data_IF_925477710959
#
_entry.id   IF_925477710959
#
_cell.length_a   1.000
_cell.length_b   1.000
_cell.length_c   1.000
_cell.angle_alpha   90.00
_cell.angle_beta   90.00
_cell.angle_gamma   90.00
#
_symmetry.space_group_name_H-M   'P 1'
#
loop_
_entity.id
_entity.type
_entity.pdbx_description
1 polymer ?
#
# COMPACT_ATOMS: atom_id res chain seq x y z
N UNK A 1 -17.86 -8.83 11.48
CA UNK A 1 -18.25 -7.80 11.25
C UNK A 1 -16.37 -7.90 10.53
N UNK A 2 -15.69 -8.28 10.14
CA UNK A 2 -14.07 -8.13 9.21
C UNK A 2 -13.84 -6.78 9.40
N UNK A 3 -12.94 -6.60 10.28
CA UNK A 3 -12.53 -5.66 10.40
C UNK A 3 -11.24 -4.99 8.89
N UNK A 4 -11.48 -5.14 7.77
CA UNK A 4 -10.31 -5.43 6.91
C UNK A 4 -10.13 -4.78 5.81
N UNK A 5 -11.20 -3.86 5.74
CA UNK A 5 -11.11 -2.64 4.55
C UNK A 5 -10.61 -1.19 5.23
N UNK A 6 -9.57 -1.39 6.51
CA UNK A 6 -9.42 -0.01 7.11
C UNK A 6 -8.24 0.34 6.14
N UNK A 7 -8.38 1.41 5.25
CA UNK A 7 -7.29 2.23 4.95
C UNK A 7 -6.41 2.82 6.09
N UNK A 8 -5.03 2.21 6.28
CA UNK A 8 -3.88 2.45 7.51
C UNK A 8 -2.92 3.20 6.51
N UNK A 9 -2.15 4.35 7.31
CA UNK A 9 -0.59 5.10 7.12
C UNK A 9 0.36 3.61 7.03
N UNK A 10 1.69 4.64 5.85
CA UNK A 10 2.66 3.92 6.34
C UNK A 10 3.18 3.33 7.77
N UNK A 11 3.26 4.51 8.50
CA UNK A 11 3.60 4.51 9.97
C UNK A 11 2.57 3.50 10.99
N UNK A 12 1.63 3.27 10.51
CA UNK A 12 0.37 2.01 10.81
C UNK A 12 0.77 0.59 10.52
N UNK A 13 1.48 0.77 9.61
CA UNK A 13 2.33 -0.51 8.70
C UNK A 13 3.38 -0.95 9.43
N UNK A 14 4.04 0.21 9.95
CA UNK A 14 5.20 -0.14 10.27
C UNK A 14 4.72 -0.62 12.14
N UNK A 15 3.72 -0.19 12.82
CA UNK A 15 3.43 -0.05 13.90
C UNK A 15 2.59 -1.65 14.14
N UNK A 16 2.23 -1.94 13.40
CA UNK A 16 1.79 -3.65 13.53
C UNK A 16 2.89 -4.12 13.05
N UNK A 17 4.12 -4.36 12.89
CA UNK A 17 5.19 -4.82 12.02
C UNK A 17 5.01 -5.64 10.56
N UNK A 18 4.37 -5.05 10.00
CA UNK A 18 4.18 -5.60 8.31
C UNK A 18 5.44 -5.12 7.58
N UNK A 19 6.06 -4.04 7.86
CA UNK A 19 7.00 -3.36 7.09
C UNK A 19 7.44 -2.05 7.47
N UNK A 20 8.80 -1.97 7.20
CA UNK A 20 9.24 -0.22 7.44
C UNK A 20 8.68 0.66 7.15
N UNK A 21 8.15 1.93 7.29
CA UNK A 21 7.44 3.16 6.95
C UNK A 21 8.42 3.62 5.20
N UNK A 22 9.47 3.63 5.91
CA UNK A 22 10.29 3.97 4.53
C UNK A 22 9.77 2.87 3.22
N UNK A 23 10.26 1.67 3.57
CA UNK A 23 9.94 0.60 2.62
C UNK A 23 8.79 1.03 2.18
N UNK A 24 7.41 0.84 3.20
CA UNK A 24 6.35 0.88 2.51
C UNK A 24 6.47 2.15 1.39
N UNK A 25 6.65 3.63 1.78
CA UNK A 25 7.02 4.61 0.72
C UNK A 25 7.48 4.25 -0.23
N UNK A 26 8.91 3.37 -0.36
CA UNK A 26 9.65 3.23 -1.68
C UNK A 26 8.99 2.46 -2.52
N UNK A 27 8.33 0.79 -1.66
CA UNK A 27 7.83 0.20 -2.89
C UNK A 27 6.26 0.87 -3.05
N UNK A 28 5.57 1.56 -2.41
CA UNK A 28 4.46 2.28 -3.37
C UNK A 28 5.17 3.20 -4.23
N UNK A 29 6.05 4.09 -4.70
CA UNK A 29 6.42 4.79 -5.43
C UNK A 29 7.32 4.17 -6.87
N UNK A 30 7.74 2.53 -6.12
CA UNK A 30 7.97 2.04 -7.40
C UNK A 30 6.77 1.22 -8.34
N UNK A 31 5.42 1.56 -7.54
CA UNK A 31 4.43 0.56 -8.37
C UNK A 31 4.53 -0.99 -7.53
N UNK A 32 5.21 -1.33 -6.59
CA UNK A 32 5.50 -2.76 -6.04
C UNK A 32 4.39 -3.11 -4.97
N UNK A 33 3.50 -2.10 -4.07
CA UNK A 33 2.82 -2.10 -2.71
C UNK A 33 1.47 -1.52 -3.87
N UNK A 34 0.10 -2.03 -3.46
CA UNK A 34 -0.63 -1.62 -3.40
C UNK A 34 -0.84 -0.39 -2.66
N UNK A 35 -1.67 0.29 -3.24
CA UNK A 35 -1.79 1.89 -2.34
C UNK A 35 -2.74 2.73 -3.07
N UNK A 36 -3.30 3.57 -2.44
CA UNK A 36 -4.73 4.46 -2.47
C UNK A 36 -3.90 6.03 -2.10
N UNK A 37 -3.95 6.93 -3.54
CA UNK A 37 -4.20 8.04 -3.25
C UNK A 37 -5.24 8.43 -2.55
N UNK A 38 -5.00 9.83 -1.32
CA UNK A 38 -5.95 10.05 -0.47
C UNK A 38 -5.86 11.86 -0.66
N UNK A 39 -6.79 12.55 -0.54
CA UNK A 39 -6.93 13.97 -0.40
C UNK A 39 -6.43 14.70 -1.40
N UNK A 40 -7.47 16.21 -1.46
CA UNK A 40 -7.38 16.81 -2.95
C UNK A 40 -6.06 17.35 -3.54
N UNK A 41 -4.94 16.48 -3.09
CA UNK A 41 -3.44 17.06 -3.82
C UNK A 41 -2.82 15.66 -4.27
N UNK A 42 -3.54 14.21 -3.45
CA UNK A 42 -2.76 13.14 -4.03
C UNK A 42 -1.85 13.21 -2.99
N UNK A 43 -1.28 13.96 -1.61
CA UNK A 43 -0.36 14.03 -0.62
C UNK A 43 -0.27 12.40 0.19
N UNK A 44 -1.78 12.71 0.78
CA UNK A 44 -2.37 11.22 1.37
C UNK A 44 -1.74 9.60 0.32
N UNK A 45 -0.90 9.01 0.86
CA UNK A 45 -0.81 7.90 0.48
C UNK A 45 -1.49 6.47 1.68
N UNK A 46 -2.44 6.06 1.24
CA UNK A 46 -2.93 4.51 2.52
C UNK A 46 -2.68 3.06 1.52
N UNK A 47 -2.95 2.60 2.55
CA UNK A 47 -2.76 0.93 2.37
C UNK A 47 -3.87 0.35 3.37
N UNK A 48 -4.17 -0.70 2.11
CA UNK A 48 -4.98 -1.97 2.52
C UNK A 48 -4.16 -3.18 3.58
N UNK A 49 -4.51 -3.48 4.44
CA UNK A 49 -2.85 -4.40 5.02
C UNK A 49 -3.26 -5.74 4.27
N UNK A 50 -4.40 -6.08 3.89
CA UNK A 50 -4.68 -7.50 3.07
C UNK A 50 -4.03 -7.30 1.92
N UNK A 51 -4.32 -6.38 1.47
CA UNK A 51 -3.33 -6.23 -0.10
C UNK A 51 -2.08 -5.90 0.06
N UNK A 52 -1.35 -5.74 0.77
CA UNK A 52 -0.10 -5.46 1.16
C UNK A 52 0.15 -6.69 1.70
N UNK A 53 -0.54 -7.78 2.66
CA UNK A 53 -0.17 -9.21 3.04
C UNK A 53 -0.14 -9.90 1.96
N UNK A 54 -1.11 -9.77 0.92
CA UNK A 54 -1.19 -10.12 -0.51
C UNK A 54 -0.02 -9.91 -1.26
N UNK A 55 0.11 -8.90 -1.30
CA UNK A 55 1.38 -8.65 -2.17
C UNK A 55 2.37 -9.09 -1.80
N UNK A 56 2.93 -9.26 -0.52
CA UNK A 56 4.32 -10.19 -0.03
C UNK A 56 4.39 -11.20 -0.03
N UNK A 57 3.30 -11.99 -0.05
CA UNK A 57 2.97 -13.27 -0.09
C UNK A 57 3.32 -14.00 -1.56
N UNK A 58 3.12 -13.49 -2.42
CA UNK A 58 3.17 -13.57 -3.93
C UNK A 58 5.34 -12.81 -4.50
N UNK A 59 5.49 -13.81 -4.69
CA UNK A 59 7.30 -13.41 -4.99
C UNK A 59 7.02 -12.63 -6.04
N UNK A 60 7.68 -11.55 -6.26
CA UNK A 60 8.11 -10.51 -7.10
C UNK A 60 7.14 -10.53 -8.30
N UNK A 61 6.56 -10.42 -8.63
CA UNK A 61 5.85 -10.66 -10.17
C UNK A 61 4.94 -9.64 -10.05
N UNK A 62 5.85 -8.08 -10.87
CA UNK A 62 5.58 -6.97 -11.47
C UNK A 62 3.67 -6.65 -11.62
N UNK A 63 3.57 -6.04 -10.69
CA UNK A 63 2.23 -5.58 -11.01
C UNK A 63 2.13 -4.01 -10.43
N UNK A 64 2.85 -3.21 -11.66
CA UNK A 64 2.96 -1.91 -11.89
C UNK A 64 1.87 -1.26 -11.90
N UNK A 65 1.61 0.03 -11.89
CA UNK A 65 0.69 1.01 -11.67
C UNK A 65 -0.47 0.85 -12.08
N UNK A 66 -1.54 0.05 -12.02
CA UNK A 66 -2.73 0.30 -13.21
C UNK A 66 -2.94 2.26 -13.32
N UNK A 67 -2.73 2.25 -14.11
CA UNK A 67 -2.92 3.65 -14.94
C UNK A 67 -4.45 3.38 -15.37
N UNK A 68 -5.00 4.34 -14.34
CA UNK A 68 -6.33 4.46 -14.92
C UNK A 68 -5.78 5.34 -16.27
N UNK A 69 -6.20 4.93 -17.28
CA UNK A 69 -6.45 5.23 -18.86
C UNK A 69 -7.89 6.23 -18.80
N UNK A 70 -8.06 7.20 -19.73
CA UNK A 70 -8.66 8.23 -20.16
C UNK A 70 -10.27 8.60 -19.73
#
# INVERSE_FOLDING_TARGET
MTGEDRLVTAADLEKIGVMPKGTAYRMAADGKLPHYLVGCRSRGIRFKVDEVLAALRRPASTQGPKRREP
#
